data_IF_281813925803
#
_entry.id   IF_281813925803
#
_cell.length_a   1.000
_cell.length_b   1.000
_cell.length_c   1.000
_cell.angle_alpha   90.00
_cell.angle_beta   90.00
_cell.angle_gamma   90.00
#
_symmetry.space_group_name_H-M   'P 1'
#
loop_
_entity.id
_entity.type
_entity.pdbx_description
1 polymer ?
#
# COMPACT_ATOMS: atom_id res chain seq x y z
N UNK A 1 -5.18 -4.74 -19.82
CA UNK A 1 -5.68 -4.86 -18.56
C UNK A 1 -7.16 -4.84 -18.21
N UNK A 2 -7.35 -4.99 -17.19
CA UNK A 2 -9.00 -5.32 -16.75
C UNK A 2 -9.36 -4.10 -16.34
N UNK A 3 -10.76 -3.52 -16.80
CA UNK A 3 -10.62 -2.10 -16.10
C UNK A 3 -11.69 -2.11 -14.84
N UNK A 4 -11.37 -0.96 -14.18
CA UNK A 4 -12.66 -0.88 -13.36
C UNK A 4 -13.97 -1.22 -13.47
N UNK A 5 -14.38 -1.16 -14.83
CA UNK A 5 -16.17 -1.39 -14.97
C UNK A 5 -16.30 -3.27 -15.17
N UNK A 6 -14.92 -3.88 -15.39
CA UNK A 6 -14.97 -5.40 -14.91
C UNK A 6 -15.11 -6.24 -13.87
N UNK A 7 -14.53 -5.08 -12.79
CA UNK A 7 -14.24 -5.24 -11.32
C UNK A 7 -15.48 -5.30 -10.67
N UNK A 8 -16.18 -3.48 -10.92
CA UNK A 8 -17.61 -3.47 -10.82
C UNK A 8 -18.76 -4.61 -11.06
N UNK A 9 -18.21 -4.85 -12.93
CA UNK A 9 -19.53 -6.20 -12.78
C UNK A 9 -19.64 -7.27 -12.06
N UNK A 10 -17.76 -7.41 -11.42
CA UNK A 10 -17.88 -8.96 -10.52
C UNK A 10 -18.66 -8.48 -9.18
N UNK A 11 -18.54 -6.97 -8.69
CA UNK A 11 -19.27 -6.61 -7.37
C UNK A 11 -20.61 -6.93 -7.57
N UNK A 12 -21.20 -6.52 -8.71
CA UNK A 12 -22.53 -7.16 -8.81
C UNK A 12 -23.42 -7.90 -9.15
N UNK A 13 -22.26 -8.72 -9.77
CA UNK A 13 -22.93 -10.23 -9.73
C UNK A 13 -22.60 -10.60 -7.96
N UNK A 14 -21.41 -10.70 -7.29
CA UNK A 14 -21.26 -11.25 -6.23
C UNK A 14 -22.60 -11.11 -4.95
N UNK A 15 -23.45 -10.15 -5.35
CA UNK A 15 -25.03 -10.28 -4.66
C UNK A 15 -25.88 -11.17 -4.41
N UNK A 16 -25.41 -12.55 -5.44
CA UNK A 16 -26.28 -13.56 -5.35
C UNK A 16 -25.13 -14.46 -4.62
N UNK A 17 -25.70 -15.16 -3.61
CA UNK A 17 -24.62 -16.38 -2.49
C UNK A 17 -23.86 -17.28 -3.72
N UNK A 18 -22.71 -17.06 -3.42
CA UNK A 18 -22.25 -17.89 -4.28
C UNK A 18 -22.29 -19.67 -4.14
N UNK A 19 -21.69 -20.60 -4.57
CA UNK A 19 -22.15 -21.99 -4.89
C UNK A 19 -20.82 -22.71 -5.11
N UNK A 20 -20.63 -24.37 -4.51
CA UNK A 20 -19.73 -24.72 -4.99
C UNK A 20 -18.85 -24.84 -6.47
N UNK A 21 -19.76 -24.79 -7.22
CA UNK A 21 -19.46 -24.73 -8.54
C UNK A 21 -18.25 -23.02 -9.17
N UNK A 22 -18.66 -22.19 -8.17
CA UNK A 22 -18.25 -21.08 -8.12
C UNK A 22 -16.39 -20.95 -7.69
N UNK A 23 -16.28 -22.11 -7.04
CA UNK A 23 -15.27 -22.47 -6.34
C UNK A 23 -14.18 -23.31 -7.36
N UNK A 24 -12.70 -22.90 -7.29
CA UNK A 24 -11.91 -24.36 -8.38
C UNK A 24 -12.42 -25.32 -7.69
N UNK A 25 -12.43 -26.22 -9.26
CA UNK A 25 -12.84 -27.40 -8.56
C UNK A 25 -11.34 -28.43 -8.22
N UNK A 26 -10.14 -27.78 -8.40
CA UNK A 26 -9.37 -28.87 -7.82
C UNK A 26 -9.21 -28.34 -6.28
N UNK A 27 -9.69 -27.72 -5.90
CA UNK A 27 -9.21 -27.03 -4.53
C UNK A 27 -10.86 -27.81 -3.18
N UNK A 28 -10.67 -28.62 -3.09
CA UNK A 28 -12.07 -29.55 -2.00
C UNK A 28 -12.27 -29.13 -0.76
N UNK A 29 -11.08 -27.93 -0.27
CA UNK A 29 -10.84 -27.58 0.72
C UNK A 29 -11.42 -26.14 0.75
N UNK A 30 -11.30 -25.51 -0.34
CA UNK A 30 -12.06 -24.26 -0.34
C UNK A 30 -13.65 -24.40 -0.52
N UNK A 31 -14.16 -25.65 -1.29
CA UNK A 31 -15.51 -25.64 -1.10
C UNK A 31 -16.20 -25.94 0.09
N UNK A 32 -15.35 -27.00 0.78
CA UNK A 32 -15.49 -26.76 2.41
C UNK A 32 -15.48 -25.90 3.31
N UNK A 33 -14.80 -24.71 2.95
CA UNK A 33 -14.73 -23.46 3.65
C UNK A 33 -15.63 -22.87 3.40
N UNK A 34 -16.01 -22.63 2.12
CA UNK A 34 -17.10 -21.79 1.51
C UNK A 34 -18.82 -22.37 2.50
N UNK A 35 -18.58 -23.80 2.58
CA UNK A 35 -19.91 -24.47 3.29
C UNK A 35 -19.47 -24.19 4.92
N UNK A 36 -18.67 -24.24 5.57
CA UNK A 36 -18.66 -23.68 7.12
C UNK A 36 -18.91 -22.01 6.78
N UNK A 37 -18.09 -21.52 6.17
CA UNK A 37 -19.00 -19.76 6.36
C UNK A 37 -20.27 -19.80 6.28
N UNK A 38 -20.99 -20.55 5.12
CA UNK A 38 -22.30 -20.45 4.80
C UNK A 38 -23.28 -20.96 6.14
N UNK A 39 -22.61 -21.72 6.98
CA UNK A 39 -23.16 -22.40 8.39
C UNK A 39 -22.91 -21.65 9.26
N UNK A 40 -21.97 -20.48 9.62
CA UNK A 40 -21.79 -19.48 10.57
C UNK A 40 -23.36 -19.10 11.08
N UNK A 41 -23.50 -18.82 12.07
CA UNK A 41 -24.45 -17.51 12.61
C UNK A 41 -24.30 -16.36 11.90
N UNK A 42 -22.67 -16.13 11.92
CA UNK A 42 -22.66 -14.64 11.34
C UNK A 42 -22.84 -14.17 9.96
N UNK A 43 -23.00 -15.54 9.12
CA UNK A 43 -23.28 -15.48 7.60
C UNK A 43 -24.97 -15.66 7.45
N UNK A 44 -25.82 -16.04 8.78
CA UNK A 44 -26.91 -15.82 9.07
C UNK A 44 -28.02 -14.96 8.79
N UNK A 45 -27.01 -13.84 9.94
CA UNK A 45 -27.15 -12.80 10.71
C UNK A 45 -26.88 -11.24 9.75
N UNK A 46 -26.01 -11.69 8.40
CA UNK A 46 -25.85 -10.83 7.93
C UNK A 46 -26.01 -11.21 5.49
N UNK A 47 -26.88 -12.25 5.72
CA UNK A 47 -26.78 -12.85 4.45
C UNK A 47 -27.25 -11.52 3.50
N UNK A 48 -27.76 -10.52 4.17
CA UNK A 48 -28.82 -9.68 2.95
C UNK A 48 -27.56 -8.35 2.57
N UNK A 49 -26.59 -8.42 3.42
CA UNK A 49 -25.55 -7.36 3.27
C UNK A 49 -24.08 -8.11 3.30
N UNK A 50 -24.03 -9.45 2.92
CA UNK A 50 -22.31 -9.86 2.63
C UNK A 50 -22.62 -10.37 1.96
N UNK A 51 -21.84 -10.24 0.60
CA UNK A 51 -21.30 -10.54 -0.43
C UNK A 51 -19.91 -11.25 -0.18
N UNK A 52 -20.23 -12.61 -0.56
CA UNK A 52 -18.82 -13.54 -0.77
C UNK A 52 -18.22 -13.70 -2.63
N UNK A 53 -17.08 -13.68 -2.62
CA UNK A 53 -16.05 -13.20 -3.83
C UNK A 53 -15.08 -14.67 -4.15
N UNK A 54 -15.42 -15.75 -4.61
CA UNK A 54 -14.53 -16.73 -4.69
C UNK A 54 -13.51 -16.06 -5.50
N UNK A 55 -11.97 -16.82 -5.28
CA UNK A 55 -10.71 -16.55 -6.39
C UNK A 55 -10.60 -15.25 -6.88
N UNK A 56 -11.19 -14.47 -5.75
CA UNK A 56 -10.90 -12.71 -6.42
C UNK A 56 -9.63 -12.73 -6.80
N UNK A 57 -9.24 -11.83 -8.14
CA UNK A 57 -7.82 -11.69 -8.31
C UNK A 57 -7.67 -10.47 -7.59
N UNK A 58 -7.19 -10.04 -6.52
CA UNK A 58 -7.04 -9.06 -5.59
C UNK A 58 -6.03 -8.12 -6.19
N UNK A 59 -4.70 -8.95 -6.65
CA UNK A 59 -3.30 -8.50 -7.03
C UNK A 59 -3.79 -7.46 -8.40
N UNK A 60 -4.39 -8.37 -9.54
CA UNK A 60 -5.11 -7.33 -10.53
C UNK A 60 -5.95 -6.03 -10.18
N UNK A 61 -6.53 -6.41 -9.34
CA UNK A 61 -7.59 -5.21 -8.77
C UNK A 61 -7.04 -4.08 -8.07
N UNK A 62 -5.72 -4.29 -7.38
CA UNK A 62 -5.39 -3.40 -6.56
C UNK A 62 -4.64 -2.34 -7.23
N UNK A 63 -3.64 -3.50 -8.83
CA UNK A 63 -3.05 -2.86 -9.47
C UNK A 63 -3.99 -2.20 -10.80
N UNK A 64 -5.04 -2.14 -10.90
CA UNK A 64 -5.97 -1.50 -11.55
C UNK A 64 -6.56 -0.07 -11.17
N UNK A 65 -6.96 -0.08 -9.37
CA UNK A 65 -6.99 1.10 -8.95
C UNK A 65 -5.49 1.79 -7.97
N UNK A 66 -4.30 1.10 -8.47
CA UNK A 66 -3.05 2.10 -7.53
C UNK A 66 -2.47 1.52 -8.58
N UNK A 67 -1.64 2.45 -10.06
CA UNK A 67 -0.87 2.95 -10.36
C UNK A 67 0.91 2.22 -9.89
N UNK A 68 0.78 2.43 -8.53
CA UNK A 68 2.12 2.44 -8.31
C UNK A 68 2.49 0.91 -7.35
N UNK A 69 1.31 0.39 -7.79
CA UNK A 69 1.37 -1.63 -7.44
C UNK A 69 2.22 -2.59 -8.01
N UNK A 70 3.33 -2.53 -7.83
CA UNK A 70 3.95 -3.52 -8.38
C UNK A 70 4.60 -4.95 -7.54
N UNK A 71 3.25 -5.52 -6.56
CA UNK A 71 3.53 -6.92 -6.28
C UNK A 71 3.30 -7.85 -7.41
N UNK A 72 3.29 -9.18 -7.32
CA UNK A 72 2.50 -10.45 -7.57
C UNK A 72 1.27 -10.29 -7.71
N UNK A 73 0.15 -10.49 -9.02
CA UNK A 73 -1.17 -10.55 -9.14
C UNK A 73 -1.41 -12.07 -8.25
N UNK A 74 -1.89 -11.43 -7.50
CA UNK A 74 -2.28 -12.72 -6.12
C UNK A 74 -3.77 -12.55 -6.34
N UNK A 75 -4.11 -13.87 -6.45
CA UNK A 75 -5.75 -14.32 -6.13
C UNK A 75 -5.99 -14.77 -4.67
N UNK A 76 -6.89 -14.64 -4.08
CA UNK A 76 -7.24 -14.85 -2.67
C UNK A 76 -8.92 -15.82 -2.77
N UNK A 77 -8.95 -17.00 -1.52
CA UNK A 77 -9.85 -17.75 -1.97
C UNK A 77 -11.07 -17.11 -1.87
N UNK A 78 -11.38 -16.15 -0.74
CA UNK A 78 -12.74 -15.66 -0.49
C UNK A 78 -12.24 -14.58 -0.22
N UNK A 79 -12.90 -13.00 -1.03
CA UNK A 79 -13.15 -11.69 -0.53
C UNK A 79 -14.41 -11.45 -0.12
N UNK A 80 -14.44 -11.53 0.93
CA UNK A 80 -15.68 -10.86 1.84
C UNK A 80 -15.87 -9.46 1.73
N UNK A 81 -17.25 -8.89 1.09
CA UNK A 81 -17.40 -7.55 1.52
C UNK A 81 -18.91 -7.35 2.20
N UNK A 82 -19.09 -6.94 3.24
CA UNK A 82 -19.86 -6.64 4.31
C UNK A 82 -20.36 -5.35 4.53
N UNK A 83 -21.87 -4.94 4.11
CA UNK A 83 -22.50 -3.87 4.20
C UNK A 83 -22.79 -3.61 5.85
N UNK A 84 -22.45 -2.50 6.39
CA UNK A 84 -23.19 -1.95 7.92
C UNK A 84 -23.12 -0.58 8.05
N UNK A 85 -24.24 -0.47 8.44
CA UNK A 85 -24.64 1.20 8.30
C UNK A 85 -24.68 1.69 6.97
N UNK A 86 -24.00 1.21 5.72
CA UNK A 86 -23.69 2.21 4.77
C UNK A 86 -22.16 2.35 4.73
N UNK A 87 -21.23 1.84 5.85
CA UNK A 87 -20.03 1.00 5.14
C UNK A 87 -19.96 -0.57 4.48
N UNK A 88 -18.52 -0.18 4.09
CA UNK A 88 -18.28 -1.45 3.34
C UNK A 88 -16.75 -1.94 4.15
N UNK A 89 -17.26 -3.03 4.68
CA UNK A 89 -16.01 -3.40 5.12
C UNK A 89 -15.43 -4.58 4.29
N UNK A 90 -14.44 -4.83 4.04
CA UNK A 90 -13.73 -5.72 2.69
C UNK A 90 -12.42 -6.68 3.82
N UNK A 91 -12.68 -7.70 3.93
CA UNK A 91 -11.69 -8.60 4.32
C UNK A 91 -11.82 -9.94 4.43
N UNK A 92 -10.59 -10.79 3.91
CA UNK A 92 -10.04 -11.66 3.16
C UNK A 92 -10.56 -13.13 4.08
N UNK A 93 -10.56 -14.07 3.41
CA UNK A 93 -10.84 -15.99 4.25
C UNK A 93 -9.89 -16.85 3.38
N UNK A 94 -9.18 -17.14 3.93
CA UNK A 94 -7.88 -18.31 2.84
C UNK A 94 -7.94 -19.26 3.96
N UNK A 95 -7.96 -20.12 2.92
CA UNK A 95 -7.44 -21.56 3.31
C UNK A 95 -5.87 -22.03 3.25
N UNK A 96 -5.30 -22.29 4.05
CA UNK A 96 -4.13 -22.69 4.29
C UNK A 96 -3.69 -23.88 4.10
N UNK A 97 -3.56 -24.92 3.51
CA UNK A 97 -2.97 -26.30 2.92
C UNK A 97 -1.45 -26.05 3.43
N UNK A 98 -1.51 -27.56 4.48
CA UNK A 98 -0.24 -27.65 4.92
C UNK A 98 1.17 -28.11 3.88
N UNK A 99 0.75 -28.54 3.01
CA UNK A 99 2.13 -28.91 1.93
C UNK A 99 2.40 -27.62 1.49
N UNK A 100 1.87 -26.57 1.35
CA UNK A 100 2.20 -25.34 0.19
C UNK A 100 2.67 -24.22 1.40
N UNK A 101 1.78 -23.94 2.38
CA UNK A 101 1.57 -22.59 3.23
C UNK A 101 3.03 -22.46 4.49
N UNK A 102 3.64 -23.59 4.60
CA UNK A 102 3.95 -24.03 5.76
C UNK A 102 5.42 -24.45 5.97
N UNK A 103 6.86 -23.72 6.06
CA UNK A 103 7.75 -24.26 6.41
C UNK A 103 8.36 -25.07 7.61
N UNK A 104 9.54 -25.63 7.43
CA UNK A 104 9.64 -26.81 9.34
C UNK A 104 8.56 -27.45 9.68
N UNK A 105 7.76 -28.52 8.76
CA UNK A 105 6.41 -29.07 8.81
C UNK A 105 5.97 -29.61 10.23
N UNK A 106 7.60 -30.79 10.45
CA UNK A 106 7.51 -31.07 11.40
C UNK A 106 7.58 -30.30 13.02
N UNK A 107 7.50 -29.43 13.05
CA UNK A 107 7.60 -28.76 13.82
C UNK A 107 6.52 -27.44 14.06
N UNK A 108 5.60 -27.86 13.52
CA UNK A 108 4.04 -26.73 13.23
C UNK A 108 3.42 -27.21 14.29
N UNK A 109 2.42 -26.49 14.79
CA UNK A 109 1.11 -26.90 15.85
C UNK A 109 0.32 -26.22 15.85
N UNK A 110 -1.00 -25.96 16.84
CA UNK A 110 -1.85 -25.50 16.88
C UNK A 110 -1.18 -23.96 17.98
N UNK A 111 -0.01 -24.24 18.45
CA UNK A 111 0.23 -22.51 19.32
C UNK A 111 1.38 -22.28 18.24
N UNK A 112 1.64 -22.62 16.93
CA UNK A 112 3.26 -21.63 16.82
C UNK A 112 2.28 -21.69 15.35
N UNK A 113 2.15 -22.22 14.37
CA UNK A 113 1.56 -21.67 13.17
C UNK A 113 2.10 -20.92 12.15
N UNK A 114 1.50 -19.47 13.18
CA UNK A 114 1.62 -18.60 12.28
C UNK A 114 3.22 -18.12 12.14
N UNK A 115 4.35 -18.48 13.17
CA UNK A 115 5.55 -18.12 12.95
C UNK A 115 6.44 -19.59 11.69
N UNK A 116 5.26 -20.00 11.30
CA UNK A 116 6.30 -20.95 10.64
C UNK A 116 5.19 -21.02 9.02
N UNK A 117 4.52 -20.21 8.52
CA UNK A 117 4.26 -19.69 6.96
C UNK A 117 5.10 -19.41 6.46
N UNK A 118 5.14 -19.71 5.33
CA UNK A 118 6.34 -19.11 4.40
C UNK A 118 6.15 -17.62 4.20
N UNK A 119 7.08 -17.24 3.76
CA UNK A 119 7.73 -16.15 3.81
C UNK A 119 7.16 -15.38 2.49
N UNK A 120 6.47 -16.01 1.48
CA UNK A 120 6.05 -14.83 0.62
C UNK A 120 4.24 -15.23 1.01
N UNK A 121 3.58 -16.11 2.41
CA UNK A 121 2.64 -15.81 2.72
C UNK A 121 2.63 -14.38 3.48
N UNK A 122 3.74 -15.05 4.48
CA UNK A 122 3.77 -13.41 5.21
C UNK A 122 3.92 -11.84 4.43
N UNK A 123 4.58 -12.03 3.83
CA UNK A 123 4.73 -10.60 2.60
C UNK A 123 3.45 -10.44 1.92
N UNK A 124 3.09 -11.59 1.42
CA UNK A 124 1.25 -11.58 1.16
C UNK A 124 0.68 -10.47 1.87
N UNK A 125 0.24 -11.01 2.91
CA UNK A 125 -0.34 -10.55 4.07
C UNK A 125 0.11 -9.74 4.31
N UNK A 126 1.24 -8.65 4.60
CA UNK A 126 1.54 -7.93 4.96
C UNK A 126 1.24 -6.56 4.05
N UNK A 127 0.96 -6.82 2.53
CA UNK A 127 1.09 -6.29 1.29
C UNK A 127 -0.39 -6.19 1.52
N UNK A 128 -1.32 -6.91 1.67
CA UNK A 128 -2.98 -6.58 1.71
C UNK A 128 -3.15 -6.30 2.38
N UNK A 129 -2.75 -6.24 3.73
CA UNK A 129 -2.98 -5.26 5.16
C UNK A 129 -2.82 -3.60 5.05
N UNK A 130 -1.45 -3.73 4.46
CA UNK A 130 -1.63 -2.07 4.01
C UNK A 130 -2.62 -1.07 2.79
N UNK A 131 -2.90 -1.96 2.21
CA UNK A 131 -4.38 -1.85 1.52
C UNK A 131 -5.65 -1.57 1.93
N UNK A 132 -5.69 -2.18 3.40
CA UNK A 132 -6.62 -2.21 4.34
C UNK A 132 -7.43 -3.24 4.41
N UNK A 133 -6.91 -4.77 3.62
CA UNK A 133 -7.66 -6.15 3.76
C UNK A 133 -7.39 -6.88 5.62
N UNK A 134 -7.99 -7.16 6.13
CA UNK A 134 -7.78 -7.82 6.86
C UNK A 134 -7.84 -9.53 6.39
N UNK A 135 -7.05 -10.47 7.14
CA UNK A 135 -7.10 -11.82 6.53
C UNK A 135 -7.46 -12.47 7.80
N UNK A 136 -8.52 -13.42 7.20
CA UNK A 136 -8.57 -14.86 8.75
C UNK A 136 -8.19 -16.27 7.69
N UNK A 137 -6.68 -16.75 8.17
CA UNK A 137 -6.44 -17.83 7.77
C UNK A 137 -6.83 -18.45 8.75
N UNK A 138 -7.54 -19.95 7.93
CA UNK A 138 -7.91 -21.03 8.08
C UNK A 138 -7.25 -22.55 7.64
N UNK A 139 -6.53 -22.76 8.84
CA UNK A 139 -6.06 -24.31 8.15
C UNK A 139 -5.81 -25.28 9.32
N UNK A 140 -5.78 -26.47 9.09
CA UNK A 140 -5.62 -27.58 10.19
C UNK A 140 -5.39 -27.26 11.56
N UNK A 141 -4.72 -26.35 11.90
CA UNK A 141 -3.91 -26.33 13.39
C UNK A 141 -4.88 -25.18 14.16
N UNK A 142 -5.89 -24.59 13.21
CA UNK A 142 -6.91 -23.32 13.89
C UNK A 142 -8.19 -23.64 13.79
N UNK A 143 -8.66 -24.59 12.92
CA UNK A 143 -9.96 -25.15 12.78
C UNK A 143 -10.67 -25.38 13.68
N UNK A 144 -9.77 -26.28 15.13
CA UNK A 144 -10.23 -27.21 15.92
C UNK A 144 -11.18 -28.48 15.65
N UNK A 145 -11.79 -28.89 16.67
CA UNK A 145 -13.01 -29.69 16.41
C UNK A 145 -13.91 -29.11 15.82
N UNK A 146 -14.59 -28.57 15.86
CA UNK A 146 -15.31 -27.75 15.15
C UNK A 146 -15.54 -26.30 14.38
N UNK A 147 -15.02 -26.64 13.08
CA UNK A 147 -14.59 -25.82 11.86
C UNK A 147 -15.76 -24.31 12.36
N UNK A 148 -16.97 -24.68 12.18
CA UNK A 148 -18.26 -23.56 11.95
C UNK A 148 -17.97 -22.81 13.23
N UNK A 149 -17.96 -23.17 14.66
CA UNK A 149 -17.91 -21.99 15.41
C UNK A 149 -17.15 -21.22 15.72
N UNK A 150 -15.67 -22.21 15.44
CA UNK A 150 -14.35 -21.63 15.66
C UNK A 150 -14.66 -20.34 14.35
N UNK A 151 -14.74 -20.69 13.21
CA UNK A 151 -14.44 -19.93 12.16
C UNK A 151 -16.01 -18.36 12.12
N UNK A 152 -17.21 -18.78 13.08
CA UNK A 152 -18.20 -17.86 13.40
C UNK A 152 -17.67 -16.73 14.55
N UNK A 153 -17.25 -17.43 15.45
CA UNK A 153 -16.15 -16.73 16.71
C UNK A 153 -15.40 -15.82 15.89
N UNK A 154 -14.40 -15.57 14.93
CA UNK A 154 -12.73 -15.62 14.44
C UNK A 154 -13.72 -14.44 13.46
N UNK A 155 -14.98 -14.36 12.89
CA UNK A 155 -15.65 -13.42 12.36
C UNK A 155 -16.65 -12.44 13.01
N UNK A 156 -16.69 -13.12 13.90
CA UNK A 156 -17.42 -12.06 14.79
C UNK A 156 -16.69 -10.98 15.43
N UNK A 157 -15.32 -11.73 15.84
CA UNK A 157 -14.21 -10.94 17.04
C UNK A 157 -13.55 -9.58 15.66
N UNK A 158 -13.63 -10.35 14.26
CA UNK A 158 -12.95 -9.07 13.14
C UNK A 158 -13.78 -7.66 13.33
N UNK A 159 -15.37 -8.50 13.10
CA UNK A 159 -16.16 -7.27 12.68
C UNK A 159 -16.24 -6.28 13.73
N UNK A 160 -16.04 -6.71 14.95
CA UNK A 160 -16.18 -5.96 16.20
C UNK A 160 -14.65 -4.77 16.36
N UNK A 161 -13.34 -5.42 15.87
CA UNK A 161 -12.67 -4.90 15.82
C UNK A 161 -12.46 -3.99 14.78
N UNK A 162 -13.31 -4.04 13.49
CA UNK A 162 -13.48 -3.24 12.57
C UNK A 162 -14.30 -2.01 12.98
N UNK A 163 -15.40 -2.11 13.56
CA UNK A 163 -16.21 -1.35 13.85
C UNK A 163 -15.85 -0.18 14.90
N UNK A 164 -15.19 -1.10 15.80
CA UNK A 164 -14.75 -0.26 17.00
C UNK A 164 -13.49 0.49 16.30
N UNK A 165 -12.81 0.30 15.44
CA UNK A 165 -11.37 1.19 14.80
C UNK A 165 -12.18 2.49 14.26
N UNK A 166 -13.31 1.78 13.29
CA UNK A 166 -14.25 2.91 12.61
C UNK A 166 -14.59 4.08 13.44
N UNK A 167 -15.35 3.69 14.36
CA UNK A 167 -16.24 4.49 15.29
C UNK A 167 -15.15 5.29 16.42
N UNK A 168 -13.82 4.86 16.33
CA UNK A 168 -12.84 5.75 17.15
C UNK A 168 -12.08 6.74 16.23
N UNK A 169 -11.97 6.33 14.74
CA UNK A 169 -11.50 6.99 13.63
C UNK A 169 -12.17 8.19 13.64
N UNK A 170 -13.79 7.90 13.65
CA UNK A 170 -14.82 9.11 13.32
C UNK A 170 -15.03 9.88 14.70
N UNK A 171 -14.63 9.38 16.06
CA UNK A 171 -14.56 10.33 17.19
C UNK A 171 -13.88 11.00 17.48
N UNK A 172 -12.26 10.70 16.96
CA UNK A 172 -11.18 11.44 16.75
C UNK A 172 -11.38 12.46 16.08
N UNK A 173 -11.63 12.18 14.37
CA UNK A 173 -12.08 13.31 13.41
C UNK A 173 -12.40 14.40 13.62
N UNK A 174 -13.91 13.95 14.48
CA UNK A 174 -15.11 14.78 14.89
C UNK A 174 -14.17 15.69 15.77
N UNK A 175 -13.67 15.22 16.82
CA UNK A 175 -12.81 16.45 17.93
C UNK A 175 -12.16 17.12 17.28
N UNK A 176 -10.91 16.50 16.23
CA UNK A 176 -9.81 17.12 15.47
C UNK A 176 -11.00 18.20 14.88
N UNK A 177 -11.24 17.80 14.16
CA UNK A 177 -12.72 18.75 13.53
C UNK A 177 -13.10 19.99 14.78
N UNK A 178 -13.83 19.97 15.26
CA UNK A 178 -14.16 21.14 16.57
C UNK A 178 -13.10 21.41 16.86
N UNK A 179 -11.94 20.94 17.42
CA UNK A 179 -10.66 21.46 17.72
C UNK A 179 -10.21 22.38 17.11
N UNK A 180 -9.90 21.85 15.56
CA UNK A 180 -9.30 23.20 14.68
C UNK A 180 -10.31 24.22 14.18
N UNK A 181 -11.66 23.75 14.47
CA UNK A 181 -12.62 25.23 14.33
C UNK A 181 -13.04 25.86 15.25
N UNK A 182 -12.47 25.48 16.58
CA UNK A 182 -12.45 26.44 17.60
C UNK A 182 -11.27 27.23 17.93
N UNK A 183 -9.98 26.21 17.59
CA UNK A 183 -8.95 26.81 17.27
C UNK A 183 -8.54 27.97 16.28
N UNK A 184 -9.08 27.67 14.95
CA UNK A 184 -9.61 28.85 13.54
C UNK A 184 -9.80 30.03 14.38
N UNK A 185 -10.64 30.20 15.34
CA UNK A 185 -12.02 31.37 15.93
C UNK A 185 -10.99 32.16 16.38
N UNK A 186 -9.88 31.08 17.31
CA UNK A 186 -9.06 32.01 18.13
C UNK A 186 -7.16 32.67 17.47
N UNK A 187 -7.73 31.46 16.19
CA UNK A 187 -6.02 32.19 15.51
C UNK A 187 -5.86 33.44 14.30
N UNK A 188 -5.21 34.43 15.24
CA UNK A 188 -4.77 35.41 14.40
C UNK A 188 -3.77 35.24 13.25
N UNK A 189 -4.32 35.48 11.39
CA UNK A 189 -4.37 34.96 10.74
C UNK A 189 -2.61 35.92 10.68
N UNK A 190 -2.13 36.67 11.25
CA UNK A 190 -0.69 37.19 11.25
C UNK A 190 0.33 36.17 11.94
N UNK A 191 0.09 34.84 12.86
CA UNK A 191 0.61 34.21 13.36
C UNK A 191 0.94 32.84 12.39
N UNK A 192 -0.51 32.41 11.86
CA UNK A 192 -0.76 30.92 11.24
C UNK A 192 -1.12 31.03 9.82
N UNK A 193 -0.87 30.39 8.96
CA UNK A 193 -1.64 29.83 7.44
C UNK A 193 -2.00 28.10 7.39
N UNK A 194 -2.64 28.38 6.42
CA UNK A 194 -3.36 26.95 5.82
C UNK A 194 -1.95 26.84 5.18
N UNK A 195 -1.63 25.18 4.96
CA UNK A 195 -0.68 24.98 3.90
C UNK A 195 -1.67 24.13 2.65
N UNK A 196 -1.12 25.23 1.35
CA UNK A 196 -2.08 24.38 -0.13
C UNK A 196 -2.04 22.60 0.18
N UNK A 197 -0.70 22.12 0.76
CA UNK A 197 -0.42 20.96 -0.02
C UNK A 197 -1.02 20.06 1.67
N UNK A 198 -1.33 20.08 2.35
CA UNK A 198 -1.71 19.45 3.19
C UNK A 198 -3.05 19.99 4.25
N UNK A 199 -3.45 20.83 3.54
CA UNK A 199 -4.69 21.54 4.41
C UNK A 199 -4.73 21.62 5.68
N UNK A 200 -3.46 21.91 6.47
CA UNK A 200 -3.14 22.08 7.94
C UNK A 200 -2.45 23.72 8.47
N UNK A 201 -3.10 23.80 9.33
CA UNK A 201 -2.75 25.29 9.80
C UNK A 201 -1.66 25.31 10.60
N UNK A 202 -0.37 25.91 10.53
CA UNK A 202 0.88 25.80 10.79
C UNK A 202 1.49 27.39 11.05
N UNK A 203 2.27 27.97 12.35
CA UNK A 203 2.84 28.89 12.27
C UNK A 203 3.39 29.14 11.22
N UNK A 204 3.56 30.35 10.61
CA UNK A 204 4.52 31.57 9.66
C UNK A 204 5.59 30.73 9.62
N UNK A 205 6.44 30.52 10.23
CA UNK A 205 7.63 30.34 10.18
C UNK A 205 7.64 28.86 9.44
N UNK A 206 6.82 28.15 9.79
CA UNK A 206 6.87 26.63 8.77
C UNK A 206 6.78 27.25 7.14
N UNK A 207 6.36 28.21 6.83
CA UNK A 207 6.23 28.90 5.49
C UNK A 207 7.39 29.41 5.24
N UNK A 208 8.48 29.71 5.98
CA UNK A 208 9.66 30.72 6.02
C UNK A 208 10.49 30.02 4.52
N UNK A 209 11.15 30.84 3.40
CA UNK A 209 11.67 30.48 2.15
C UNK A 209 11.88 31.64 2.01
N UNK A 210 13.23 31.85 2.67
CA UNK A 210 13.92 32.97 2.12
C UNK A 210 14.62 33.23 0.95
N UNK A 211 14.54 32.15 -0.12
CA UNK A 211 14.26 32.49 -1.67
C UNK A 211 13.31 33.29 -2.36
N UNK A 212 12.30 33.28 -1.13
CA UNK A 212 11.45 34.45 -2.12
C UNK A 212 11.47 35.52 -1.51
N UNK A 213 10.72 36.79 -2.62
CA UNK A 213 10.60 37.91 -2.23
C UNK A 213 9.77 38.38 -0.83
N UNK A 214 8.97 38.36 -0.22
CA UNK A 214 7.93 37.58 0.05
C UNK A 214 8.51 37.07 1.67
N UNK A 215 9.70 36.52 1.59
CA UNK A 215 9.95 35.58 2.57
C UNK A 215 8.68 34.49 3.02
N UNK A 216 8.13 34.13 2.44
CA UNK A 216 7.24 33.58 3.13
C UNK A 216 6.14 32.53 1.58
N UNK A 217 5.70 31.32 2.14
CA UNK A 217 5.40 29.84 0.50
C UNK A 217 4.17 29.92 1.13
N UNK A 218 3.45 29.05 0.24
CA UNK A 218 2.00 28.75 0.52
C UNK A 218 2.24 27.27 1.04
N UNK A 219 3.28 26.34 0.62
CA UNK A 219 3.72 25.22 1.35
C UNK A 219 4.08 25.36 2.15
N UNK A 220 4.34 24.28 3.50
CA UNK A 220 4.84 24.46 4.82
C UNK A 220 6.36 23.36 4.49
N UNK A 221 7.48 23.43 5.53
CA UNK A 221 8.52 22.97 5.17
C UNK A 221 8.77 21.29 4.84
N UNK A 222 7.43 20.93 6.16
CA UNK A 222 7.52 19.71 5.82
C UNK A 222 6.97 18.98 4.22
N UNK A 223 5.95 19.70 4.13
CA UNK A 223 5.15 18.81 2.25
C UNK A 223 5.98 19.34 1.31
N UNK A 224 7.64 20.21 1.71
CA UNK A 224 8.27 20.57 0.51
C UNK A 224 9.17 19.27 0.61
N UNK A 225 9.69 18.62 1.18
CA UNK A 225 9.90 17.19 1.35
C UNK A 225 11.43 16.97 1.63
N UNK A 226 11.90 16.39 0.53
CA UNK A 226 13.65 16.08 -0.07
C UNK A 226 13.82 17.23 -0.84
N UNK A 227 13.22 17.19 -2.04
CA UNK A 227 12.94 18.02 -3.09
C UNK A 227 13.35 19.18 -2.60
N UNK A 228 13.34 20.17 -1.53
CA UNK A 228 13.75 21.05 -1.47
C UNK A 228 14.83 21.69 -0.85
N UNK A 229 15.10 20.19 0.19
CA UNK A 229 16.83 20.07 0.18
C UNK A 229 17.49 20.38 -0.51
N UNK A 230 17.11 19.71 -1.63
CA UNK A 230 17.57 19.76 -2.90
C UNK A 230 18.05 20.64 -3.92
N UNK A 231 17.22 21.66 -3.67
CA UNK A 231 17.06 23.11 -4.50
C UNK A 231 17.78 23.92 -3.38
N UNK A 232 18.28 23.75 -2.39
CA UNK A 232 18.94 24.91 -1.62
C UNK A 232 20.65 23.83 -1.45
N UNK A 233 21.07 22.52 -1.52
CA UNK A 233 22.09 22.07 -2.00
C UNK A 233 22.71 22.41 -3.64
N UNK A 234 21.31 22.52 -5.03
CA UNK A 234 21.96 23.09 -6.10
C UNK A 234 22.43 24.65 -6.09
N UNK A 235 21.90 25.52 -5.42
CA UNK A 235 22.24 26.43 -4.99
C UNK A 235 24.18 26.92 -4.46
N UNK A 236 24.25 25.88 -3.59
CA UNK A 236 25.73 25.53 -3.12
C UNK A 236 26.62 25.01 -4.79
N UNK A 237 27.12 25.87 -5.13
CA UNK A 237 28.04 25.63 -6.37
C UNK A 237 29.16 24.63 -6.15
N UNK A 238 29.48 24.28 -4.87
CA UNK A 238 30.38 23.39 -4.21
C UNK A 238 30.06 22.01 -3.91
N UNK A 239 28.71 21.57 -4.23
CA UNK A 239 27.70 20.37 -4.36
C UNK A 239 26.84 20.10 -5.35
N UNK A 240 26.78 19.00 -5.91
CA UNK A 240 25.73 18.69 -6.51
C UNK A 240 25.51 17.05 -6.21
N UNK A 241 24.39 16.78 -6.73
CA UNK A 241 23.77 15.41 -6.19
C UNK A 241 23.71 14.48 -7.56
N UNK A 242 24.26 13.43 -7.37
CA UNK A 242 24.40 12.16 -8.41
C UNK A 242 23.03 11.59 -8.81
N UNK A 243 23.16 11.56 -9.60
CA UNK A 243 21.25 10.99 -10.62
C UNK A 243 21.39 9.14 -10.51
N UNK A 244 22.59 8.66 -10.06
CA UNK A 244 22.64 7.85 -9.71
C UNK A 244 22.72 6.94 -8.53
N UNK A 245 23.25 7.32 -8.01
CA UNK A 245 23.46 7.12 -6.16
C UNK A 245 22.43 8.03 -5.43
N UNK A 246 22.09 8.87 -6.01
CA UNK A 246 21.38 10.02 -4.99
C UNK A 246 21.53 10.48 -4.28
N UNK A 247 23.10 10.64 -3.79
CA UNK A 247 23.69 11.12 -2.94
C UNK A 247 23.97 12.96 -3.25
N UNK A 248 24.61 13.58 -2.53
CA UNK A 248 24.98 15.06 -2.91
C UNK A 248 26.72 14.95 -2.38
N UNK A 249 27.09 14.95 -3.46
CA UNK A 249 29.10 14.91 -3.18
C UNK A 249 29.51 16.37 -3.35
N UNK A 250 30.67 16.84 -3.04
CA UNK A 250 31.59 17.68 -3.84
C UNK A 250 31.44 17.85 -5.01
N UNK A 251 31.47 18.81 -5.50
CA UNK A 251 31.69 19.26 -7.24
C UNK A 251 32.34 18.82 -8.15
N UNK A 252 33.71 18.87 -7.69
CA UNK A 252 34.87 18.05 -8.27
C UNK A 252 34.54 16.53 -8.16
N UNK A 253 33.97 15.77 -7.75
CA UNK A 253 33.46 14.43 -7.92
C UNK A 253 32.73 14.05 -9.33
N UNK A 254 32.26 15.13 -9.69
CA UNK A 254 31.67 15.33 -11.16
C UNK A 254 32.34 15.44 -12.18
N UNK A 255 33.41 16.57 -12.37
CA UNK A 255 34.18 16.44 -13.38
C UNK A 255 33.91 15.79 -14.22
N UNK A 256 34.20 16.15 -15.84
CA UNK A 256 34.27 15.45 -16.85
C UNK A 256 34.42 16.45 -18.21
N UNK A 257 36.30 16.27 -18.70
CA UNK A 257 36.80 16.81 -19.03
C UNK A 257 36.24 17.61 -20.59
N UNK A 258 35.38 15.91 -21.33
CA UNK A 258 34.49 15.87 -22.28
C UNK A 258 33.40 16.37 -22.33
N UNK A 259 32.67 16.81 -21.00
CA UNK A 259 31.65 17.90 -21.30
C UNK A 259 32.20 19.22 -21.74
N UNK A 260 31.36 20.16 -22.36
CA UNK A 260 31.41 21.51 -22.34
C UNK A 260 30.95 22.65 -21.20
N UNK A 261 30.07 21.83 -19.89
CA UNK A 261 29.51 22.14 -18.58
C UNK A 261 31.34 21.78 -17.93
N UNK A 262 31.82 21.04 -18.12
CA UNK A 262 33.18 20.42 -17.36
C UNK A 262 32.58 19.57 -15.96
N UNK A 263 31.41 19.30 -16.40
CA UNK A 263 30.41 18.75 -14.93
C UNK A 263 29.32 17.69 -15.49
N UNK A 264 29.73 16.59 -15.46
CA UNK A 264 28.72 15.32 -15.47
C UNK A 264 27.84 15.34 -14.63
N UNK A 265 26.65 14.71 -14.89
CA UNK A 265 25.46 14.31 -13.80
C UNK A 265 25.55 13.18 -12.54
N UNK A 266 26.65 11.91 -12.73
CA UNK A 266 26.94 11.28 -12.36
C UNK A 266 28.41 11.72 -11.53
N UNK A 267 28.35 11.06 -10.11
CA UNK A 267 29.78 11.26 -9.48
C UNK A 267 30.43 10.12 -9.68
N UNK A 268 32.26 10.60 -10.21
CA UNK A 268 33.02 9.47 -10.38
C UNK A 268 33.34 8.54 -10.21
N UNK A 269 32.59 7.90 -8.53
CA UNK A 269 32.45 6.54 -8.00
C UNK A 269 31.21 5.32 -8.69
N UNK A 270 30.43 6.24 -9.34
CA UNK A 270 28.83 5.61 -9.78
C UNK A 270 29.39 5.73 -11.43
N UNK A 271 30.33 6.48 -11.89
CA UNK A 271 30.87 6.09 -13.76
C UNK A 271 31.38 4.85 -13.81
N UNK A 272 32.64 4.49 -12.89
CA UNK A 272 33.32 3.30 -13.01
C UNK A 272 33.92 3.20 -13.55
N UNK A 273 34.86 1.99 -13.88
CA UNK A 273 36.29 1.95 -14.97
C UNK A 273 35.06 1.28 -16.57
N UNK A 274 35.87 1.91 -17.56
CA UNK A 274 34.77 1.55 -18.68
C UNK A 274 33.43 3.04 -18.86
N UNK A 275 33.32 3.90 -18.22
CA UNK A 275 32.34 4.37 -18.45
C UNK A 275 32.42 5.49 -20.24
N UNK A 276 33.48 6.22 -20.13
CA UNK A 276 34.17 6.95 -20.84
C UNK A 276 34.14 6.10 -22.49
N UNK A 277 34.21 4.86 -22.32
CA UNK A 277 34.55 4.31 -23.57
C UNK A 277 33.09 3.10 -24.03
N UNK A 278 32.15 3.29 -22.97
CA UNK A 278 30.52 3.06 -23.52
C UNK A 278 30.27 4.87 -23.99
N UNK A 279 30.56 5.61 -23.58
CA UNK A 279 29.85 6.41 -24.08
C UNK A 279 30.57 7.35 -25.59
N UNK A 280 32.08 6.75 -25.73
CA UNK A 280 32.50 6.99 -27.15
C UNK A 280 31.90 6.37 -27.82
N UNK A 281 31.10 4.78 -27.89
CA UNK A 281 30.85 3.77 -28.28
C UNK A 281 29.21 4.49 -29.06
N UNK A 282 28.45 4.88 -28.06
CA UNK A 282 27.07 5.61 -27.99
C UNK A 282 27.50 6.81 -28.92
N UNK A 283 28.18 7.68 -28.80
CA UNK A 283 28.51 8.88 -29.95
C UNK A 283 28.99 8.40 -31.52
N UNK A 284 29.81 7.29 -31.10
CA UNK A 284 29.95 6.94 -32.37
C UNK A 284 28.66 6.36 -33.62
N UNK A 285 27.91 5.32 -32.50
CA UNK A 285 26.79 4.75 -32.80
C UNK A 285 25.69 6.19 -33.66
N UNK A 286 25.38 6.87 -32.92
CA UNK A 286 24.66 8.38 -33.07
C UNK A 286 25.15 9.18 -34.14
N UNK A 287 26.44 8.74 -34.58
CA UNK A 287 27.09 9.94 -35.34
C UNK A 287 26.85 8.70 -36.86
N UNK A 288 26.95 7.45 -37.20
CA UNK A 288 26.70 6.84 -38.06
C UNK A 288 24.99 6.13 -38.75
N UNK A 289 24.41 7.27 -37.97
CA UNK A 289 22.54 7.53 -37.99
C UNK A 289 21.97 8.47 -38.69
N UNK A 290 22.84 9.61 -38.89
CA UNK A 290 23.04 11.23 -39.50
C UNK A 290 23.72 11.34 -40.63
N UNK A 291 24.16 10.29 -41.26
CA UNK A 291 24.81 10.28 -42.15
C UNK A 291 24.29 9.83 -43.59
#
# INVERSE_FOLDING_TARGET
GQTLKHYKEIFDKAKDAPTEDDVDENSPMEKKLLNWIKQTGFYTRFINSMEIIPQFPIGQYLKSIDPGYQHPKYKVDFLIRLTIKSEVYQFIIEYDGFENHFINKDEVNALNWQSYLTPGDVERECILESYGYKMIRVNRFNLGSDPVSNLDKRLKDLIKEYVNLNENRNYTMNQLQQETTQNIRGLDNKTHRECKNCKQIKQNQDFFDATLKTGYGYICKSCKGPKYKSHKARKDKTKKRCRKCNQIKPIEEFFDAELKSKFGVMCQTCKGPGYSARRARSKAFFANRRG
#
